data_IF_428182388796
#
_entry.id   IF_428182388796
#
_cell.length_a   1.000
_cell.length_b   1.000
_cell.length_c   1.000
_cell.angle_alpha   90.00
_cell.angle_beta   90.00
_cell.angle_gamma   90.00
#
_symmetry.space_group_name_H-M   'P 1'
#
loop_
_entity.id
_entity.type
_entity.pdbx_description
1 polymer ?
#
# COMPACT_ATOMS: atom_id res chain seq x y z
N UNK A 1 21.59 -31.38 54.66
CA UNK A 1 21.23 -29.98 54.33
C UNK A 1 20.67 -29.53 53.15
N UNK A 2 19.10 -29.29 52.54
CA UNK A 2 19.14 -29.04 51.84
C UNK A 2 19.05 -26.87 51.51
N UNK A 3 19.64 -26.55 50.35
CA UNK A 3 19.71 -25.12 50.10
C UNK A 3 19.16 -25.39 48.36
N UNK A 4 17.70 -25.80 48.44
CA UNK A 4 16.76 -25.29 47.01
C UNK A 4 16.38 -23.52 47.42
N UNK A 5 17.01 -23.10 46.14
CA UNK A 5 16.57 -21.72 46.41
C UNK A 5 15.69 -21.41 44.79
N UNK A 6 14.75 -21.78 44.53
CA UNK A 6 13.86 -20.51 43.67
C UNK A 6 14.61 -19.82 42.48
N UNK A 7 14.76 -20.54 41.10
CA UNK A 7 13.00 -20.39 40.49
C UNK A 7 12.52 -18.76 40.50
N UNK A 8 12.22 -18.26 39.08
CA UNK A 8 11.89 -17.11 38.78
C UNK A 8 11.96 -16.09 38.10
N UNK A 9 11.43 -15.54 36.89
CA UNK A 9 11.36 -14.26 36.62
C UNK A 9 12.46 -13.48 35.76
N UNK A 10 12.79 -13.12 34.62
CA UNK A 10 11.76 -13.18 33.32
C UNK A 10 12.84 -13.63 32.09
N UNK A 11 12.33 -14.91 31.33
CA UNK A 11 12.78 -15.02 30.47
C UNK A 11 12.18 -13.79 29.36
N UNK A 12 13.86 -12.78 28.83
CA UNK A 12 13.65 -11.87 27.39
C UNK A 12 12.71 -12.57 26.37
N UNK A 13 11.55 -12.07 26.40
CA UNK A 13 10.79 -12.19 24.59
C UNK A 13 10.70 -11.24 24.41
N UNK A 14 11.51 -9.82 24.07
CA UNK A 14 11.64 -8.80 23.05
C UNK A 14 11.29 -9.33 21.91
N UNK A 15 9.93 -9.33 21.55
CA UNK A 15 9.62 -9.33 19.99
C UNK A 15 7.82 -8.60 20.38
N UNK A 16 7.53 -7.94 19.39
CA UNK A 16 6.27 -7.66 18.93
C UNK A 16 5.65 -9.29 18.97
N UNK A 17 5.08 -9.09 19.59
CA UNK A 17 3.84 -10.60 20.10
C UNK A 17 3.69 -11.05 18.56
N UNK A 18 3.74 -12.08 18.16
CA UNK A 18 3.43 -12.42 16.40
C UNK A 18 2.05 -12.37 16.80
N UNK A 19 1.71 -12.40 17.69
CA UNK A 19 -0.23 -12.05 18.04
C UNK A 19 0.08 -10.34 17.46
N UNK A 20 0.50 -9.69 17.91
CA UNK A 20 0.07 -8.12 17.44
C UNK A 20 0.18 -7.49 16.07
N UNK A 21 1.34 -8.36 15.19
CA UNK A 21 1.78 -8.46 14.36
C UNK A 21 0.76 -9.44 13.34
N UNK A 22 0.53 -10.66 13.68
CA UNK A 22 -0.81 -11.21 13.09
C UNK A 22 -2.28 -10.14 13.05
N UNK A 23 -2.68 -9.56 14.50
CA UNK A 23 -3.41 -8.68 14.17
C UNK A 23 -3.67 -7.21 13.17
N UNK A 24 -2.65 -6.86 13.03
CA UNK A 24 -2.10 -6.02 11.88
C UNK A 24 -2.13 -6.76 10.68
N UNK A 25 -1.78 -7.94 10.48
CA UNK A 25 -2.21 -8.79 9.38
C UNK A 25 -3.64 -8.53 9.04
N UNK A 26 -4.27 -9.24 10.20
CA UNK A 26 -5.63 -9.53 10.05
C UNK A 26 -6.45 -8.01 9.21
N UNK A 27 -6.19 -7.12 10.29
CA UNK A 27 -7.13 -5.67 10.46
C UNK A 27 -6.39 -4.93 8.99
N UNK A 28 -5.28 -5.50 8.04
CA UNK A 28 -5.06 -4.82 6.96
C UNK A 28 -5.52 -5.00 5.55
N UNK A 29 -6.24 -6.60 5.58
CA UNK A 29 -7.39 -7.33 4.88
C UNK A 29 -8.65 -6.68 5.01
N UNK A 30 -8.85 -6.10 6.24
CA UNK A 30 -10.42 -5.54 6.26
C UNK A 30 -10.41 -4.19 5.58
N UNK A 31 -11.80 -3.76 5.61
CA UNK A 31 -12.00 -2.63 5.37
C UNK A 31 -12.99 -1.66 6.28
N UNK A 32 -11.76 -1.84 7.97
CA UNK A 32 -12.15 -1.14 8.81
C UNK A 32 -11.31 -0.31 9.16
N UNK A 33 -11.91 1.20 9.25
CA UNK A 33 -11.38 2.08 9.90
C UNK A 33 -10.58 2.16 11.34
N UNK A 34 -11.99 2.07 11.94
CA UNK A 34 -11.97 1.81 13.56
C UNK A 34 -10.78 0.54 13.96
N UNK A 35 -11.02 -0.26 13.58
CA UNK A 35 -9.74 -1.89 13.70
C UNK A 35 -8.35 -1.04 13.85
N UNK A 36 -8.28 -0.54 12.28
CA UNK A 36 -7.50 0.17 12.30
C UNK A 36 -6.31 0.94 12.52
N UNK A 37 -7.25 1.81 13.55
CA UNK A 37 -6.88 2.64 14.37
C UNK A 37 -6.45 2.32 15.44
N UNK A 38 -7.38 1.49 15.92
CA UNK A 38 -7.31 0.59 17.05
C UNK A 38 -5.57 -0.02 17.30
N UNK A 39 -5.68 -1.29 16.28
CA UNK A 39 -4.54 -1.65 16.03
C UNK A 39 -2.94 -0.50 15.74
N UNK A 40 -2.97 0.39 15.34
CA UNK A 40 -1.92 1.68 15.16
C UNK A 40 -1.64 1.83 16.44
N UNK A 41 -2.49 1.93 17.40
CA UNK A 41 -2.79 2.60 18.80
C UNK A 41 -1.76 1.84 19.53
N UNK A 42 -2.37 0.42 19.25
CA UNK A 42 -1.36 -0.77 20.22
C UNK A 42 0.19 -0.56 19.60
N UNK A 43 0.45 -0.87 17.99
CA UNK A 43 1.63 -0.82 17.56
C UNK A 43 2.33 0.23 18.11
N UNK A 44 1.39 1.38 18.30
CA UNK A 44 2.37 2.77 18.35
C UNK A 44 2.96 3.01 19.84
N UNK A 45 2.40 2.30 21.06
CA UNK A 45 2.73 2.41 22.04
C UNK A 45 3.63 0.43 22.58
N UNK A 46 3.26 -0.38 21.91
CA UNK A 46 4.77 -1.41 21.74
C UNK A 46 6.04 -1.12 20.90
N UNK A 47 6.16 -0.23 19.88
CA UNK A 47 7.41 0.73 19.36
C UNK A 47 8.04 0.93 20.80
N UNK A 48 7.10 2.37 21.11
CA UNK A 48 7.57 2.82 22.45
C UNK A 48 8.27 2.63 23.61
N UNK A 49 7.93 1.29 23.88
CA UNK A 49 8.08 0.48 24.92
C UNK A 49 9.57 -0.75 24.16
N UNK A 50 9.78 -0.81 22.90
CA UNK A 50 10.22 -1.83 21.83
C UNK A 50 10.89 -0.70 20.98
N UNK A 51 11.80 0.06 21.32
CA UNK A 51 12.47 1.07 19.93
C UNK A 51 13.22 0.04 19.09
N UNK A 52 13.67 -0.74 19.59
CA UNK A 52 14.54 -1.80 18.47
C UNK A 52 13.73 -2.84 17.75
N UNK A 53 12.37 -2.70 17.76
CA UNK A 53 11.50 -3.97 16.92
C UNK A 53 11.52 -3.37 15.70
N UNK A 54 12.16 -3.44 14.41
CA UNK A 54 12.00 -2.90 13.32
C UNK A 54 11.07 -3.51 12.57
N UNK A 55 9.98 -4.92 12.70
CA UNK A 55 9.09 -5.33 12.25
C UNK A 55 7.86 -4.74 12.71
N UNK A 56 8.07 -4.54 14.21
CA UNK A 56 6.74 -2.89 14.97
C UNK A 56 6.70 -1.80 13.73
N UNK A 57 7.63 -0.96 13.71
CA UNK A 57 7.81 -0.30 13.07
C UNK A 57 7.39 -0.01 11.52
N UNK A 58 7.77 -1.42 10.84
CA UNK A 58 7.02 -1.33 9.43
C UNK A 58 5.54 -1.72 9.59
N UNK A 59 5.30 -2.38 10.43
CA UNK A 59 3.99 -3.34 10.98
C UNK A 59 2.59 -1.76 10.84
N UNK A 60 3.66 -0.83 11.99
CA UNK A 60 3.09 0.27 12.19
C UNK A 60 2.47 1.55 10.69
N UNK A 61 3.97 1.54 9.98
CA UNK A 61 3.64 2.39 8.63
C UNK A 61 2.55 1.74 7.69
N UNK A 62 2.46 0.25 7.25
CA UNK A 62 1.88 -0.77 6.48
C UNK A 62 0.06 -0.18 7.06
N UNK A 63 0.05 -0.75 8.36
CA UNK A 63 -1.27 -0.09 8.83
C UNK A 63 -1.97 1.29 8.29
N UNK A 64 -0.76 2.51 8.42
CA UNK A 64 -1.18 3.52 8.02
C UNK A 64 -1.43 3.67 6.65
N UNK A 65 -0.62 2.65 6.10
CA UNK A 65 -1.16 2.88 4.47
C UNK A 65 -2.15 2.14 4.49
N UNK A 66 -3.10 0.74 4.71
CA UNK A 66 -4.10 0.20 4.83
C UNK A 66 -5.22 1.71 5.41
N UNK A 67 -4.56 2.17 6.26
CA UNK A 67 -5.86 3.37 6.32
C UNK A 67 -5.93 4.23 5.74
N UNK A 68 -4.98 4.36 4.77
CA UNK A 68 -5.25 5.58 3.83
C UNK A 68 -5.84 5.07 2.42
N UNK A 69 -5.68 3.55 2.26
CA UNK A 69 -6.44 2.94 0.73
C UNK A 69 -8.00 2.65 1.63
N UNK A 70 -8.22 2.59 2.68
CA UNK A 70 -9.43 2.32 2.89
C UNK A 70 -10.44 3.76 3.19
N UNK A 71 -9.36 5.13 3.69
CA UNK A 71 -10.26 5.94 3.55
C UNK A 71 -10.24 6.63 2.14
N UNK A 72 -9.35 6.39 1.16
CA UNK A 72 -9.65 6.63 -0.34
C UNK A 72 -10.74 6.16 -0.91
N UNK A 73 -10.72 4.61 -0.63
CA UNK A 73 -11.74 3.83 -0.87
C UNK A 73 -13.39 4.77 -0.46
N UNK A 74 -13.51 4.45 0.46
CA UNK A 74 -14.89 5.31 0.72
C UNK A 74 -14.99 6.65 0.35
N UNK A 75 -13.93 7.27 -0.05
CA UNK A 75 -14.12 8.38 -0.56
C UNK A 75 -14.76 8.26 -2.38
N UNK A 76 -14.17 7.24 -2.54
CA UNK A 76 -14.69 7.18 -3.98
C UNK A 76 -16.09 7.33 -4.41
N UNK A 77 -16.63 5.67 -3.24
CA UNK A 77 -17.89 5.80 -2.94
C UNK A 77 -19.26 6.66 -2.80
N UNK A 78 -18.35 7.52 -2.10
CA UNK A 78 -19.37 8.90 -1.39
C UNK A 78 -19.21 9.32 -2.41
N UNK A 79 -17.96 9.79 -3.20
CA UNK A 79 -17.83 11.24 -3.84
C UNK A 79 -18.93 10.31 -5.48
N UNK A 80 -18.94 9.29 -5.85
CA UNK A 80 -20.03 8.62 -6.99
C UNK A 80 -21.66 8.67 -6.73
N UNK A 81 -21.34 8.93 -5.07
CA UNK A 81 -22.93 9.06 -4.89
C UNK A 81 -23.38 10.47 -4.52
N UNK A 82 -22.53 11.16 -4.67
CA UNK A 82 -22.53 12.52 -4.11
C UNK A 82 -21.97 13.68 -5.25
N UNK A 83 -21.66 13.10 -6.01
CA UNK A 83 -20.67 14.29 -7.15
C UNK A 83 -20.20 15.68 -6.59
N UNK A 84 -19.24 15.34 -5.22
CA UNK A 84 -18.52 16.23 -4.52
C UNK A 84 -17.47 15.98 -4.32
N UNK A 85 -16.62 16.31 -4.67
CA UNK A 85 -14.63 16.36 -4.23
C UNK A 85 -14.44 16.57 -2.72
N UNK A 86 -14.79 15.28 -2.32
CA UNK A 86 -14.29 15.48 -0.84
C UNK A 86 -12.93 15.48 -0.10
N UNK A 87 -12.44 16.38 -0.71
CA UNK A 87 -11.09 16.62 -0.11
C UNK A 87 -10.78 16.61 1.49
N UNK A 88 -10.76 15.18 2.26
CA UNK A 88 -10.62 15.16 3.83
C UNK A 88 -8.70 15.46 3.90
N UNK A 89 -8.15 16.17 4.36
CA UNK A 89 -7.03 16.87 4.92
C UNK A 89 -6.59 15.59 6.47
N UNK A 90 -7.03 14.40 6.45
CA UNK A 90 -6.50 12.79 7.25
C UNK A 90 -5.77 12.27 6.59
N UNK A 91 -5.73 11.87 5.32
CA UNK A 91 -5.29 11.00 4.81
C UNK A 91 -4.02 10.95 4.67
N UNK A 92 -3.78 12.44 4.67
CA UNK A 92 -2.07 12.83 4.28
C UNK A 92 -1.02 12.63 5.56
N UNK A 93 -2.06 13.31 6.75
CA UNK A 93 -1.45 13.25 8.35
C UNK A 93 -1.14 11.85 8.93
N UNK A 94 -2.38 10.87 8.20
CA UNK A 94 -1.78 9.50 8.40
C UNK A 94 -0.82 9.25 7.72
N UNK A 95 -0.75 9.36 6.93
CA UNK A 95 0.51 9.25 5.99
C UNK A 95 2.04 9.41 6.22
N UNK A 96 1.48 10.64 6.81
CA UNK A 96 3.05 11.28 7.23
C UNK A 96 3.98 10.34 8.90
N UNK A 97 2.78 9.67 9.52
CA UNK A 97 3.08 9.50 10.20
C UNK A 97 3.45 7.96 10.08
N UNK A 98 3.63 7.02 8.94
CA UNK A 98 4.08 5.80 8.72
C UNK A 98 5.39 6.36 8.11
N UNK A 99 5.61 7.71 7.05
CA UNK A 99 6.77 8.05 6.21
C UNK A 99 7.51 8.62 7.55
N UNK A 100 7.60 9.26 8.68
CA UNK A 100 8.16 9.67 9.77
C UNK A 100 9.34 8.21 10.25
N UNK A 101 8.60 7.21 10.36
CA UNK A 101 8.76 5.98 11.31
C UNK A 101 9.61 5.08 10.03
N UNK A 102 9.55 5.22 8.86
CA UNK A 102 9.82 4.35 7.55
C UNK A 102 11.33 5.27 7.44
N UNK A 103 11.41 6.53 7.33
CA UNK A 103 12.61 7.23 7.31
C UNK A 103 13.26 7.10 8.44
N UNK A 104 13.32 6.94 9.78
CA UNK A 104 14.51 6.13 10.61
C UNK A 104 14.74 4.91 10.57
N UNK A 105 14.04 3.89 10.14
CA UNK A 105 14.23 2.51 9.94
C UNK A 105 15.20 2.33 8.92
N UNK A 106 15.11 2.84 7.80
CA UNK A 106 15.61 3.47 6.37
C UNK A 106 16.72 3.35 6.98
N UNK A 107 17.18 4.33 7.52
CA UNK A 107 18.95 4.87 7.86
C UNK A 107 19.45 3.33 8.57
N UNK A 108 18.25 2.40 9.21
CA UNK A 108 19.41 1.05 9.49
C UNK A 108 19.15 0.10 8.52
N UNK A 109 18.29 0.06 7.94
CA UNK A 109 17.97 -1.00 7.18
C UNK A 109 17.61 -0.74 5.59
N UNK A 110 18.77 -0.23 5.01
CA UNK A 110 18.66 0.13 3.34
C UNK A 110 18.23 -0.79 2.23
N UNK A 111 18.75 -1.90 2.81
CA UNK A 111 18.01 -3.50 1.71
C UNK A 111 17.04 -3.99 2.13
N UNK A 112 15.81 -3.27 2.56
CA UNK A 112 14.58 -4.11 2.71
C UNK A 112 13.63 -3.57 1.52
N UNK A 113 13.45 -3.79 0.64
CA UNK A 113 12.38 -3.27 -0.20
C UNK A 113 11.14 -3.18 0.25
N UNK A 114 10.71 -3.85 1.05
CA UNK A 114 9.65 -3.40 1.24
C UNK A 114 9.31 -2.00 2.14
N UNK A 115 10.19 -1.48 2.82
CA UNK A 115 9.92 -0.07 3.29
C UNK A 115 9.96 0.72 2.51
N UNK A 116 10.71 0.77 1.38
CA UNK A 116 10.78 1.50 0.02
C UNK A 116 9.54 1.70 -0.44
N UNK A 117 8.98 0.46 -0.88
CA UNK A 117 7.35 0.41 -1.51
C UNK A 117 6.85 1.10 -0.43
N UNK A 118 6.64 0.71 0.49
CA UNK A 118 5.92 1.10 1.55
C UNK A 118 5.58 2.72 1.85
N UNK A 119 6.55 3.65 1.92
CA UNK A 119 7.03 5.02 1.76
C UNK A 119 6.77 5.30 0.73
N UNK A 120 7.06 4.61 -0.44
CA UNK A 120 6.72 5.10 -2.06
C UNK A 120 5.22 5.78 -2.36
N UNK A 121 4.39 4.51 -1.55
CA UNK A 121 3.27 4.50 -1.76
C UNK A 121 2.04 5.52 -0.72
N UNK A 122 3.12 5.74 1.06
CA UNK A 122 2.68 6.73 1.35
C UNK A 122 2.68 8.31 1.15
N UNK A 123 4.33 8.02 0.49
CA UNK A 123 4.32 9.50 -0.24
C UNK A 123 3.27 9.76 -1.39
N UNK A 124 2.64 9.08 -2.01
CA UNK A 124 1.51 9.32 -3.08
C UNK A 124 0.40 9.94 -2.36
N UNK A 125 0.03 9.07 -1.05
CA UNK A 125 -1.22 9.57 -0.44
C UNK A 125 -1.15 10.61 0.11
N UNK A 126 -0.22 11.42 -0.16
CA UNK A 126 0.41 13.26 0.69
C UNK A 126 0.63 13.81 -0.04
N UNK A 127 -0.16 13.56 -1.74
CA UNK A 127 -0.46 14.56 -3.61
C UNK A 127 -1.38 14.83 -2.72
N UNK A 128 -1.95 16.04 -2.40
CA UNK A 128 -3.18 16.77 -2.09
C UNK A 128 -3.21 17.60 -2.70
N UNK A 129 -2.49 18.03 -3.91
CA UNK A 129 -2.67 19.23 -4.86
C UNK A 129 -0.97 19.51 -5.78
N UNK A 130 -1.65 20.43 -6.68
CA UNK A 130 -0.17 20.92 -7.38
C UNK A 130 0.89 20.76 -7.34
N UNK A 131 1.20 21.44 -6.39
CA UNK A 131 2.38 21.69 -5.35
C UNK A 131 3.32 20.39 -4.90
N UNK A 132 2.56 20.14 -3.97
CA UNK A 132 2.53 18.75 -3.13
C UNK A 132 2.64 17.35 -4.32
N UNK A 133 2.17 17.74 -5.70
CA UNK A 133 2.55 16.71 -6.55
C UNK A 133 4.43 16.77 -6.90
N UNK A 134 4.46 17.86 -7.39
CA UNK A 134 6.05 18.25 -8.15
C UNK A 134 6.33 17.82 -6.85
N UNK A 135 6.35 17.83 -5.22
CA UNK A 135 8.13 17.50 -4.07
C UNK A 135 7.73 16.02 -4.22
N UNK A 136 6.45 15.01 -3.72
CA UNK A 136 5.89 13.99 -3.23
C UNK A 136 5.91 12.88 -4.43
N UNK A 137 5.17 13.39 -5.77
CA UNK A 137 5.62 12.39 -6.89
C UNK A 137 6.80 12.17 -7.37
N UNK A 138 8.28 12.72 -7.49
CA UNK A 138 9.69 12.22 -7.78
C UNK A 138 9.83 11.16 -6.56
N UNK A 139 9.34 12.06 -4.90
CA UNK A 139 9.91 10.81 -3.92
C UNK A 139 9.19 10.10 -3.92
N UNK A 140 7.63 9.76 -4.19
CA UNK A 140 7.27 8.24 -4.49
C UNK A 140 8.23 7.68 -5.78
N UNK A 141 8.31 7.75 -6.86
CA UNK A 141 8.98 7.24 -7.71
C UNK A 141 10.26 6.66 -7.28
N UNK A 142 10.94 7.33 -7.17
CA UNK A 142 12.25 7.15 -6.20
C UNK A 142 11.97 5.65 -5.64
N UNK A 143 11.31 6.04 -4.54
CA UNK A 143 11.21 4.72 -3.12
C UNK A 143 10.80 3.58 -3.96
N UNK A 144 9.49 3.59 -5.13
CA UNK A 144 9.06 2.27 -5.81
C UNK A 144 10.25 2.31 -6.41
N UNK A 145 11.26 2.92 -7.88
CA UNK A 145 12.23 2.32 -8.01
C UNK A 145 13.15 1.88 -7.14
N UNK A 146 13.81 1.82 -6.34
CA UNK A 146 14.56 1.61 -5.16
C UNK A 146 13.99 -0.08 -4.30
N UNK A 147 12.44 0.28 -4.56
CA UNK A 147 11.86 -1.09 -4.04
C UNK A 147 12.04 -2.36 -4.77
N UNK A 148 12.10 -1.90 -6.32
CA UNK A 148 12.45 -2.99 -7.16
C UNK A 148 13.98 -3.22 -7.79
N UNK A 149 14.93 -2.57 -7.56
CA UNK A 149 16.50 -2.02 -7.63
C UNK A 149 17.05 -3.28 -6.44
N UNK A 150 16.31 -3.33 -5.30
CA UNK A 150 16.27 -3.68 -3.87
C UNK A 150 15.94 -5.25 -4.71
N UNK A 151 14.50 -5.75 -5.05
CA UNK A 151 13.59 -6.89 -5.07
C UNK A 151 13.00 -6.77 -6.26
N UNK A 152 13.89 -7.30 -7.65
CA UNK A 152 12.85 -7.59 -8.97
C UNK A 152 12.00 -8.10 -9.10
N UNK A 153 11.47 -8.79 -8.27
CA UNK A 153 10.77 -9.84 -7.61
C UNK A 153 9.13 -8.79 -6.65
N UNK A 154 9.42 -8.17 -6.44
CA UNK A 154 8.33 -7.91 -5.07
C UNK A 154 7.44 -7.30 -6.03
N UNK A 155 6.53 -7.94 -6.78
CA UNK A 155 4.75 -7.86 -7.47
C UNK A 155 4.29 -6.87 -6.75
N UNK A 156 3.79 -6.51 -5.80
CA UNK A 156 3.48 -4.92 -5.13
C UNK A 156 4.17 -3.72 -5.12
N UNK A 157 5.67 -4.00 -5.41
CA UNK A 157 6.11 -2.63 -5.93
C UNK A 157 6.29 -2.20 -7.31
N UNK A 158 5.91 -3.45 -8.23
CA UNK A 158 5.67 -3.36 -9.51
C UNK A 158 4.17 -2.45 -9.74
N UNK A 159 3.45 -3.36 -8.57
CA UNK A 159 2.20 -2.67 -8.98
C UNK A 159 2.31 -1.03 -8.53
N UNK A 160 2.12 -0.57 -7.41
CA UNK A 160 2.45 0.63 -7.08
C UNK A 160 3.20 1.66 -7.72
N UNK A 161 4.33 1.37 -8.40
CA UNK A 161 4.83 2.18 -9.48
C UNK A 161 4.31 2.04 -10.79
N UNK A 162 3.71 1.06 -11.08
CA UNK A 162 2.68 1.19 -12.14
C UNK A 162 1.50 2.23 -12.41
N UNK A 163 1.25 2.20 -10.41
CA UNK A 163 -0.24 3.34 -10.46
C UNK A 163 0.42 4.39 -10.54
N UNK A 164 1.57 4.80 -10.22
CA UNK A 164 2.06 6.26 -10.79
C UNK A 164 2.26 6.38 -12.27
N UNK A 165 2.72 5.70 -12.90
CA UNK A 165 2.79 5.78 -14.32
C UNK A 165 0.90 6.15 -14.63
N UNK A 166 0.07 5.22 -13.98
CA UNK A 166 -1.25 5.22 -14.48
C UNK A 166 -1.92 6.71 -14.37
N UNK A 167 -1.40 7.45 -13.03
CA UNK A 167 -2.36 8.18 -12.19
C UNK A 167 -1.67 9.81 -12.43
N UNK A 168 -0.56 9.56 -12.67
CA UNK A 168 0.16 10.95 -12.88
C UNK A 168 -0.02 11.37 -14.24
N UNK A 169 -0.29 12.88 -14.57
CA UNK A 169 0.31 13.27 -16.41
C UNK A 169 0.92 13.26 -16.41
N UNK A 170 1.20 13.10 -17.82
CA UNK A 170 2.41 13.28 -18.57
C UNK A 170 3.56 14.05 -18.10
N UNK A 171 2.97 15.50 -18.13
CA UNK A 171 3.81 16.04 -17.44
C UNK A 171 4.55 15.62 -16.00
N UNK A 172 3.82 14.94 -15.10
CA UNK A 172 4.51 13.96 -14.04
C UNK A 172 4.90 12.96 -14.32
N UNK A 173 5.66 12.78 -15.44
CA UNK A 173 6.03 11.12 -15.66
C UNK A 173 5.00 10.36 -15.56
N UNK A 174 3.46 10.47 -15.98
CA UNK A 174 2.61 9.93 -16.34
C UNK A 174 2.80 8.93 -17.85
N UNK A 175 2.89 7.82 -17.90
CA UNK A 175 3.03 6.89 -19.05
C UNK A 175 1.98 5.89 -19.14
N UNK A 176 0.92 5.65 -19.48
CA UNK A 176 0.00 4.27 -19.62
C UNK A 176 0.98 2.95 -20.32
N UNK A 177 1.51 3.40 -21.15
CA UNK A 177 2.40 1.95 -22.03
C UNK A 177 3.51 1.42 -20.71
N UNK A 178 4.27 2.48 -20.40
CA UNK A 178 5.10 2.03 -19.03
C UNK A 178 3.96 1.19 -18.31
N UNK A 179 3.17 1.93 -17.84
CA UNK A 179 2.26 1.12 -16.90
C UNK A 179 1.76 -0.34 -17.08
N UNK A 180 1.50 -0.55 -18.18
CA UNK A 180 0.67 -1.94 -18.87
C UNK A 180 1.99 -2.18 -18.75
N UNK A 181 3.39 -2.23 -19.33
CA UNK A 181 4.60 -2.72 -19.31
C UNK A 181 5.18 -3.71 -17.60
N UNK A 182 5.09 -2.77 -16.40
CA UNK A 182 5.31 -2.83 -15.45
C UNK A 182 4.12 -3.63 -14.79
N UNK A 183 2.73 -3.08 -15.34
CA UNK A 183 1.39 -3.89 -14.47
C UNK A 183 1.62 -5.62 -15.10
N UNK A 184 2.28 -5.79 -16.36
CA UNK A 184 2.69 -7.17 -17.35
C UNK A 184 3.71 -7.77 -16.41
N UNK A 185 4.86 -7.23 -15.67
CA UNK A 185 5.52 -7.57 -14.99
C UNK A 185 5.16 -8.18 -13.69
N UNK A 186 4.34 -7.28 -12.96
CA UNK A 186 3.66 -7.52 -11.57
C UNK A 186 2.48 -9.05 -11.58
N UNK A 187 2.04 -8.86 -12.82
CA UNK A 187 1.21 -10.16 -13.46
C UNK A 187 2.32 -11.86 -13.26
N UNK A 188 3.21 -11.30 -14.15
CA UNK A 188 4.20 -12.31 -14.57
C UNK A 188 5.02 -12.85 -13.10
N UNK A 189 4.95 -12.12 -11.85
CA UNK A 189 5.87 -12.13 -10.52
C UNK A 189 4.56 -12.83 -10.16
N UNK A 190 3.05 -13.08 -10.38
CA UNK A 190 1.66 -13.53 -9.26
C UNK A 190 1.39 -12.83 -8.51
N UNK A 191 1.47 -11.57 -9.71
CA UNK A 191 0.37 -10.47 -8.67
C UNK A 191 -1.07 -10.81 -8.52
N UNK A 192 -1.88 -10.23 -7.46
CA UNK A 192 -3.02 -10.60 -7.40
C UNK A 192 -3.80 -9.92 -8.39
N UNK A 193 -5.37 -9.77 -7.67
CA UNK A 193 -6.41 -8.99 -8.14
C UNK A 193 -6.34 -7.65 -9.04
N UNK A 194 -5.46 -7.01 -8.19
CA UNK A 194 -5.07 -5.61 -7.92
C UNK A 194 -4.03 -5.59 -9.65
N UNK A 195 -3.37 -6.39 -9.45
CA UNK A 195 -2.49 -6.25 -10.55
C UNK A 195 -3.04 -6.73 -12.06
N UNK A 196 -4.21 -7.44 -12.28
CA UNK A 196 -5.10 -7.63 -13.32
C UNK A 196 -5.99 -6.56 -13.22
N UNK A 197 -6.57 -6.02 -12.11
CA UNK A 197 -7.55 -4.44 -12.43
C UNK A 197 -6.99 -3.71 -12.95
N UNK A 198 -5.87 -3.43 -12.45
CA UNK A 198 -4.84 -1.86 -13.23
C UNK A 198 -4.26 -2.17 -13.89
N UNK A 199 -3.87 -3.30 -15.01
CA UNK A 199 -3.59 -3.91 -16.23
C UNK A 199 -4.77 -3.43 -17.25
N UNK A 200 -5.75 -4.08 -16.75
CA UNK A 200 -7.41 -3.64 -17.33
C UNK A 200 -7.45 -2.32 -17.20
N UNK A 201 -7.32 -1.22 -16.79
CA UNK A 201 -7.58 -0.06 -16.50
C UNK A 201 -6.69 0.58 -17.31
N UNK A 202 -5.41 0.41 -17.22
CA UNK A 202 -4.22 0.92 -18.53
C UNK A 202 -4.98 0.59 -19.72
N UNK A 203 -5.23 -0.95 -20.30
CA UNK A 203 -5.69 -1.25 -21.91
C UNK A 203 -7.50 -0.21 -22.03
N UNK A 204 -8.16 0.47 -21.19
CA UNK A 204 -9.39 1.01 -21.18
C UNK A 204 -8.75 2.43 -21.63
N UNK A 205 -7.77 3.05 -20.89
CA UNK A 205 -7.08 4.12 -20.76
C UNK A 205 -6.48 4.42 -22.15
N UNK A 206 -5.77 3.20 -23.10
CA UNK A 206 -5.48 2.94 -24.34
C UNK A 206 -6.34 2.88 -25.25
N UNK A 207 -7.20 2.74 -25.05
CA UNK A 207 -8.40 2.31 -25.95
C UNK A 207 -8.52 1.41 -26.79
N UNK A 208 -8.32 0.30 -25.69
CA UNK A 208 -7.54 -1.45 -25.87
C UNK A 208 -9.45 -2.47 -25.11
N UNK A 209 -10.37 -2.10 -25.78
CA UNK A 209 -11.19 -2.44 -24.43
C UNK A 209 -11.15 -4.07 -24.55
N UNK A 210 -11.19 -4.89 -25.70
CA UNK A 210 -11.09 -6.05 -25.85
C UNK A 210 -10.12 -6.72 -24.85
N UNK A 211 -8.84 -6.20 -24.91
CA UNK A 211 -7.78 -6.35 -24.06
C UNK A 211 -8.03 -5.78 -22.33
N UNK A 212 -8.95 -4.78 -22.36
CA UNK A 212 -8.64 -4.61 -21.03
C UNK A 212 -10.06 -5.83 -20.83
N UNK A 213 -11.45 -6.27 -21.35
CA UNK A 213 -11.99 -7.03 -20.83
C UNK A 213 -11.37 -8.64 -19.96
N UNK A 214 -10.59 -9.13 -21.04
CA UNK A 214 -9.34 -10.03 -20.76
C UNK A 214 -9.41 -10.18 -19.13
N UNK A 215 -8.42 -9.00 -19.14
CA UNK A 215 -7.52 -8.80 -17.72
C UNK A 215 -8.22 -8.49 -16.61
N UNK A 216 -9.86 -8.15 -16.43
CA UNK A 216 -10.44 -7.72 -16.00
C UNK A 216 -11.38 -9.14 -15.49
N UNK A 217 -12.10 -9.77 -16.30
CA UNK A 217 -12.55 -10.90 -15.80
C UNK A 217 -11.11 -11.91 -15.23
N UNK A 218 -10.06 -11.99 -15.47
CA UNK A 218 -9.16 -12.81 -14.90
C UNK A 218 -8.60 -12.10 -12.93
N UNK A 219 -8.86 -11.05 -13.43
CA UNK A 219 -9.23 -10.37 -11.57
C UNK A 219 -10.32 -10.78 -10.91
N UNK A 220 -11.87 -10.39 -11.74
CA UNK A 220 -12.51 -11.27 -11.31
C UNK A 220 -12.62 -12.96 -11.01
N UNK A 221 -11.84 -13.63 -11.45
CA UNK A 221 -11.43 -14.84 -11.01
C UNK A 221 -10.80 -15.17 -9.90
N UNK A 222 -10.22 -14.30 -9.69
CA UNK A 222 -9.39 -14.43 -8.53
C UNK A 222 -9.90 -13.87 -7.41
N UNK A 223 -10.78 -12.35 -7.92
CA UNK A 223 -11.49 -12.35 -6.44
C UNK A 223 -12.65 -11.90 -6.77
N UNK A 224 -13.96 -12.97 -6.96
CA UNK A 224 -15.18 -12.38 -7.72
C UNK A 224 -15.63 -11.12 -6.89
N UNK A 225 -15.10 -10.94 -5.85
CA UNK A 225 -15.82 -9.58 -4.97
C UNK A 225 -15.01 -8.16 -5.14
N UNK A 226 -14.03 -8.14 -6.02
CA UNK A 226 -13.22 -7.11 -6.66
C UNK A 226 -14.50 -6.21 -7.26
N UNK A 227 -14.62 -5.08 -6.63
CA UNK A 227 -15.75 -4.24 -7.09
C UNK A 227 -15.27 -3.10 -8.05
N UNK A 228 -13.88 -2.86 -7.99
CA UNK A 228 -13.12 -1.82 -8.99
C UNK A 228 -12.94 -3.22 -10.61
N UNK A 229 -12.66 -4.11 -10.59
CA UNK A 229 -12.62 -5.07 -11.61
C UNK A 229 -14.22 -5.28 -11.95
N UNK A 230 -15.05 -4.67 -11.12
CA UNK A 230 -16.62 -5.15 -12.21
C UNK A 230 -16.80 -4.05 -12.85
N UNK A 231 -16.65 -2.81 -12.10
CA UNK A 231 -16.46 -1.22 -12.88
C UNK A 231 -16.09 -1.08 -13.90
N UNK A 232 -14.70 -1.68 -13.64
CA UNK A 232 -14.10 -1.48 -15.07
C UNK A 232 -14.23 -2.31 -16.23
N UNK A 233 -15.00 -3.58 -15.98
CA UNK A 233 -15.60 -4.72 -16.86
C UNK A 233 -16.70 -3.71 -17.54
N UNK A 234 -17.61 -3.41 -16.64
CA UNK A 234 -18.75 -2.89 -17.26
C UNK A 234 -18.22 -1.62 -18.08
N UNK A 235 -17.55 -0.76 -18.21
CA UNK A 235 -16.89 0.12 -18.66
C UNK A 235 -16.31 -0.19 -19.75
N UNK A 236 -15.60 -1.87 -20.30
CA UNK A 236 -14.88 -2.40 -21.18
C UNK A 236 -15.78 -2.77 -22.08
N UNK A 237 -17.25 -3.31 -21.63
CA UNK A 237 -18.15 -3.99 -22.62
C UNK A 237 -19.12 -3.03 -23.41
N UNK A 238 -18.80 -1.16 -22.98
CA UNK A 238 -19.63 -0.68 -23.48
C UNK A 238 -18.46 0.31 -24.62
N UNK A 239 -17.32 -0.14 -24.23
CA UNK A 239 -16.93 0.74 -25.62
C UNK A 239 -16.21 -0.04 -26.98
#
# INVERSE_FOLDING_TARGET
MKRLCLLCLFIVSIVASPELINKAKEVEKTFSLKDLEAVQKELRQWMDKNPQDDNAHYWFARVCLANCNVQRFFRRELSDKQGKNITRPGTAKVAEKGIVVLDKLLKKRANWSELYRVRGELHSHTIVGFLTGMSKGPQALEDLNRSIEIDKNNSLAHIANAKMFYYNPPIAGGDVDRGIATCKKAVKLGGDDKAYTLLGRCYIKKGRPKRAELYLRKALKINPKNLEAQHFLNIALQK
#
